data_IF_021282969149
#
_entry.id   IF_021282969149
#
_cell.length_a   1.000
_cell.length_b   1.000
_cell.length_c   1.000
_cell.angle_alpha   90.00
_cell.angle_beta   90.00
_cell.angle_gamma   90.00
#
_symmetry.space_group_name_H-M   'P 1'
#
loop_
_entity.id
_entity.type
_entity.pdbx_description
1 polymer ?
#
# COMPACT_ATOMS: atom_id res chain seq x y z
N UNK A 1 -0.97 -13.87 -25.65
CA UNK A 1 -0.92 -12.98 -24.34
C UNK A 1 -1.28 -11.96 -24.75
N UNK A 2 0.00 -10.91 -25.35
CA UNK A 2 0.31 -9.77 -25.87
C UNK A 2 -1.17 -8.74 -26.35
N UNK A 3 -1.87 -9.61 -27.28
CA UNK A 3 -2.79 -8.83 -28.22
C UNK A 3 -4.24 -9.40 -26.77
N UNK A 4 -4.22 -10.22 -26.24
CA UNK A 4 -5.13 -10.55 -24.86
C UNK A 4 -4.92 -9.52 -23.99
N UNK A 5 -3.93 -9.09 -23.50
CA UNK A 5 -3.74 -8.16 -22.57
C UNK A 5 -4.04 -6.89 -23.04
N UNK A 6 -3.87 -6.58 -23.96
CA UNK A 6 -4.33 -5.49 -25.15
C UNK A 6 -6.19 -4.95 -25.07
N UNK A 7 -6.84 -6.38 -25.48
CA UNK A 7 -7.83 -6.07 -25.71
C UNK A 7 -8.86 -6.12 -24.11
N UNK A 8 -8.44 -6.94 -23.02
CA UNK A 8 -8.53 -6.90 -21.53
C UNK A 8 -8.56 -5.62 -21.26
N UNK A 9 -6.77 -4.66 -21.52
CA UNK A 9 -6.93 -3.51 -20.43
C UNK A 9 -7.66 -2.28 -21.33
N UNK A 10 -7.60 -2.48 -22.54
CA UNK A 10 -8.72 -1.73 -23.67
C UNK A 10 -10.23 -1.66 -23.28
N UNK A 11 -10.90 -2.63 -22.80
CA UNK A 11 -12.28 -3.07 -22.52
C UNK A 11 -12.66 -2.97 -21.52
N UNK A 12 -11.73 -3.53 -20.12
CA UNK A 12 -12.40 -3.60 -19.20
C UNK A 12 -11.40 -2.87 -18.05
N UNK A 13 -10.45 -2.98 -18.12
CA UNK A 13 -9.54 -2.24 -17.46
C UNK A 13 -9.98 -0.66 -17.14
N UNK A 14 -9.71 -0.30 -15.48
CA UNK A 14 -10.19 0.79 -15.06
C UNK A 14 -9.64 2.45 -14.91
N UNK A 15 -8.28 1.73 -15.35
CA UNK A 15 -7.03 3.36 -15.06
C UNK A 15 -6.97 3.36 -16.98
N UNK A 16 -7.40 4.56 -16.65
CA UNK A 16 -7.44 5.30 -17.95
C UNK A 16 -5.91 5.91 -18.43
N UNK A 17 -5.44 5.65 -17.86
CA UNK A 17 -4.00 6.65 -17.99
C UNK A 17 -2.86 5.23 -18.64
N UNK A 18 -3.89 3.66 -18.23
CA UNK A 18 -2.74 2.73 -18.59
C UNK A 18 -3.50 2.28 -19.55
N UNK A 19 -5.03 2.49 -20.18
CA UNK A 19 -5.40 2.69 -21.48
C UNK A 19 -4.72 3.32 -22.50
N UNK A 20 -4.30 4.87 -21.91
CA UNK A 20 -3.30 5.36 -23.26
C UNK A 20 -2.22 4.47 -23.36
N UNK A 21 -1.41 4.15 -22.10
CA UNK A 21 -0.40 3.67 -22.86
C UNK A 21 -0.02 2.61 -23.50
N UNK A 22 -1.42 1.61 -23.79
CA UNK A 22 -1.25 0.48 -24.43
C UNK A 22 -1.71 0.37 -25.64
N UNK A 23 -2.45 1.74 -25.86
CA UNK A 23 -2.77 2.22 -27.18
C UNK A 23 -1.35 2.51 -27.73
N UNK A 24 -0.43 3.83 -27.05
CA UNK A 24 0.75 3.77 -27.45
C UNK A 24 2.04 3.01 -27.49
N UNK A 25 1.78 2.09 -26.89
CA UNK A 25 2.84 0.35 -26.97
C UNK A 25 2.33 -0.50 -28.04
N UNK A 26 1.07 -0.65 -28.52
CA UNK A 26 0.27 -0.74 -29.48
C UNK A 26 1.22 -0.41 -31.30
N UNK A 27 0.60 0.80 -30.95
CA UNK A 27 1.22 1.77 -32.11
C UNK A 27 2.66 1.38 -32.55
N UNK A 28 3.20 1.35 -31.27
CA UNK A 28 5.05 1.36 -30.92
C UNK A 28 5.18 0.24 -31.66
N UNK A 29 5.05 -0.73 -31.28
CA UNK A 29 4.79 -2.07 -31.53
C UNK A 29 4.59 -2.62 -32.98
N UNK A 30 4.08 -1.86 -34.09
CA UNK A 30 3.77 -2.23 -35.34
C UNK A 30 2.48 -2.02 -35.72
N UNK A 31 1.58 -2.35 -34.35
CA UNK A 31 0.22 -3.29 -34.27
C UNK A 31 -1.11 -2.02 -34.53
N UNK A 32 -0.48 -0.03 -34.88
CA UNK A 32 -1.78 0.51 -34.52
C UNK A 32 -2.76 0.64 -35.75
N UNK A 33 -2.17 -0.53 -36.85
CA UNK A 33 -3.52 -0.52 -37.52
C UNK A 33 -4.57 -0.90 -37.26
N UNK A 34 -4.99 -1.94 -36.02
CA UNK A 34 -5.57 -2.70 -35.50
C UNK A 34 -6.95 -1.31 -34.81
N UNK A 35 -6.37 -0.16 -34.30
CA UNK A 35 -7.35 0.70 -34.03
C UNK A 35 -8.28 0.98 -35.45
N UNK A 36 -8.33 0.63 -36.34
CA UNK A 36 -8.64 0.82 -37.34
C UNK A 36 -9.78 0.23 -37.65
N UNK A 37 -9.61 -1.85 -36.78
CA UNK A 37 -10.37 -2.66 -37.31
C UNK A 37 -11.62 -2.48 -36.70
N UNK A 38 -12.67 -2.95 -37.21
CA UNK A 38 -14.17 -2.84 -36.70
C UNK A 38 -14.30 -4.21 -35.44
N UNK A 39 -13.68 -5.08 -35.65
CA UNK A 39 -13.67 -6.25 -35.20
C UNK A 39 -12.96 -6.01 -34.02
N UNK A 40 -11.63 -5.57 -33.95
CA UNK A 40 -11.23 -4.73 -32.71
C UNK A 40 -11.86 -3.89 -31.64
N UNK A 41 -12.52 -2.96 -32.86
CA UNK A 41 -13.17 -1.79 -32.27
C UNK A 41 -14.17 -2.73 -31.21
N UNK A 42 -14.84 -3.23 -31.86
CA UNK A 42 -16.18 -4.12 -31.36
C UNK A 42 -15.75 -5.04 -29.40
N UNK A 43 -14.45 -5.12 -29.95
CA UNK A 43 -13.90 -6.18 -28.65
C UNK A 43 -14.00 -4.93 -27.37
N UNK A 44 -13.02 -3.58 -27.91
CA UNK A 44 -12.26 -2.74 -26.47
C UNK A 44 -13.21 -1.83 -26.33
N UNK A 45 -14.36 -2.06 -26.90
CA UNK A 45 -15.95 -1.06 -26.61
C UNK A 45 -17.03 -1.63 -25.81
N UNK A 46 -16.50 -2.61 -25.46
CA UNK A 46 -17.54 -3.75 -24.49
C UNK A 46 -16.69 -3.27 -23.06
N UNK A 47 -17.84 -3.33 -22.03
CA UNK A 47 -17.51 -3.51 -20.40
C UNK A 47 -17.58 -4.73 -20.45
N UNK A 48 -17.32 -5.39 -20.81
CA UNK A 48 -17.09 -7.13 -20.56
C UNK A 48 -15.48 -7.82 -21.28
N UNK A 49 -15.21 -8.60 -20.51
CA UNK A 49 -14.31 -9.60 -21.32
C UNK A 49 -14.65 -10.92 -21.22
N UNK A 50 -15.02 -11.23 -22.93
CA UNK A 50 -15.07 -12.53 -23.12
C UNK A 50 -14.20 -13.44 -23.77
N UNK A 51 -13.17 -14.41 -23.06
CA UNK A 51 -12.09 -15.02 -23.42
C UNK A 51 -11.99 -15.60 -24.55
N UNK A 52 -12.91 -16.43 -24.65
CA UNK A 52 -13.82 -17.23 -25.74
C UNK A 52 -13.70 -16.89 -27.09
N UNK A 53 -14.40 -15.08 -27.15
CA UNK A 53 -14.84 -14.43 -28.51
C UNK A 53 -13.37 -13.96 -28.48
N UNK A 54 -12.59 -13.51 -27.49
CA UNK A 54 -11.31 -12.60 -27.54
C UNK A 54 -10.15 -13.86 -27.94
N UNK A 55 -10.22 -15.14 -27.91
CA UNK A 55 -9.24 -15.90 -28.47
C UNK A 55 -9.21 -15.94 -30.11
N UNK A 56 -10.63 -16.16 -30.55
CA UNK A 56 -11.05 -16.58 -32.01
C UNK A 56 -10.17 -15.17 -32.21
N UNK A 57 -10.68 -13.97 -31.56
CA UNK A 57 -10.49 -12.85 -32.33
C UNK A 57 -8.99 -12.41 -32.34
N UNK A 58 -8.01 -12.93 -31.45
CA UNK A 58 -6.48 -12.89 -31.37
C UNK A 58 -6.06 -14.14 -32.50
N UNK A 59 -6.31 -14.50 -32.37
CA UNK A 59 -6.01 -16.02 -33.57
C UNK A 59 -5.78 -15.13 -35.35
N UNK A 60 -7.44 -14.30 -35.48
CA UNK A 60 -7.29 -13.51 -36.73
C UNK A 60 -6.25 -12.36 -36.33
N UNK A 61 -6.00 -11.80 -35.67
CA UNK A 61 -4.99 -10.86 -35.49
C UNK A 61 -3.56 -11.01 -36.00
N UNK A 62 -3.59 -12.60 -35.28
CA UNK A 62 -2.09 -12.86 -35.89
C UNK A 62 -2.05 -13.27 -36.89
N UNK A 63 -3.09 -13.35 -37.65
CA UNK A 63 -3.27 -14.09 -38.96
C UNK A 63 -2.83 -12.82 -39.91
N UNK A 64 -3.97 -12.02 -39.74
CA UNK A 64 -3.52 -11.05 -40.23
C UNK A 64 -2.85 -9.33 -40.11
N UNK A 65 -2.32 -9.14 -39.23
CA UNK A 65 -1.37 -8.19 -38.55
C UNK A 65 -0.18 -8.65 -37.95
N UNK A 66 -0.20 -10.09 -37.74
CA UNK A 66 0.96 -10.36 -37.05
C UNK A 66 2.61 -10.16 -37.81
N UNK A 67 2.31 -10.39 -38.65
CA UNK A 67 3.37 -10.12 -39.51
C UNK A 67 4.10 -8.80 -39.04
N UNK A 68 3.43 -7.47 -39.03
CA UNK A 68 3.61 -5.97 -38.65
C UNK A 68 4.41 -5.99 -36.97
N UNK A 69 3.79 -6.90 -36.34
CA UNK A 69 4.32 -7.21 -35.03
C UNK A 69 5.95 -6.87 -34.86
N UNK A 70 6.29 -5.40 -33.90
CA UNK A 70 7.60 -5.45 -33.91
C UNK A 70 8.17 -5.84 -32.37
N UNK A 71 9.03 -6.92 -32.09
CA UNK A 71 9.27 -6.71 -30.50
C UNK A 71 10.57 -7.37 -30.56
N UNK A 72 11.54 -7.16 -31.41
CA UNK A 72 12.74 -7.84 -31.91
C UNK A 72 14.05 -7.13 -30.39
N UNK A 73 13.78 -5.88 -30.27
CA UNK A 73 14.48 -5.12 -28.99
C UNK A 73 14.14 -5.52 -28.11
N UNK A 74 15.13 -5.09 -26.52
CA UNK A 74 14.94 -5.26 -25.89
C UNK A 74 13.82 -4.46 -25.34
N UNK A 75 14.05 -2.68 -25.81
CA UNK A 75 12.58 -2.52 -24.89
C UNK A 75 11.59 -2.18 -25.92
N UNK A 76 11.07 -3.56 -27.03
CA UNK A 76 10.44 -3.84 -27.20
C UNK A 76 9.28 -4.96 -26.76
N UNK A 77 10.19 -5.86 -26.36
CA UNK A 77 9.99 -6.86 -25.24
C UNK A 77 9.42 -6.05 -23.94
N UNK A 78 10.20 -5.16 -23.40
CA UNK A 78 9.79 -4.64 -22.29
C UNK A 78 8.06 -4.31 -22.64
N UNK A 79 8.30 -3.31 -23.38
CA UNK A 79 6.84 -2.93 -23.25
C UNK A 79 5.61 -3.57 -23.21
N UNK A 80 5.72 -5.25 -24.20
CA UNK A 80 4.72 -6.16 -24.60
C UNK A 80 4.67 -6.37 -23.04
N UNK A 81 5.26 -7.01 -22.15
CA UNK A 81 5.84 -7.71 -20.90
C UNK A 81 5.14 -6.93 -20.18
N UNK A 82 5.04 -5.20 -19.69
CA UNK A 82 4.83 -4.63 -19.15
C UNK A 82 3.44 -4.85 -19.34
N UNK A 83 2.43 -4.20 -20.45
CA UNK A 83 1.39 -5.13 -20.62
C UNK A 83 0.83 -6.18 -20.27
N UNK A 84 1.28 -7.25 -20.35
CA UNK A 84 0.92 -8.48 -20.13
C UNK A 84 0.68 -8.78 -18.35
N UNK A 85 2.03 -7.61 -17.90
CA UNK A 85 1.91 -7.91 -16.47
C UNK A 85 1.25 -6.55 -15.81
N UNK A 86 0.80 -5.62 -15.99
CA UNK A 86 -0.56 -5.06 -15.60
C UNK A 86 -1.92 -5.77 -15.56
N UNK A 87 -1.96 -6.39 -16.79
CA UNK A 87 -3.33 -7.17 -16.95
C UNK A 87 -3.28 -7.96 -15.75
N UNK A 88 -2.58 -8.88 -15.42
CA UNK A 88 -2.66 -9.99 -14.58
C UNK A 88 -3.03 -9.23 -13.17
N UNK A 89 -1.72 -8.19 -13.41
CA UNK A 89 -1.93 -7.16 -11.93
C UNK A 89 -3.78 -6.98 -11.24
N UNK A 90 -3.98 -5.92 -12.41
CA UNK A 90 -5.44 -5.26 -12.65
C UNK A 90 -6.29 -6.26 -12.71
N UNK A 91 -6.43 -7.58 -13.24
CA UNK A 91 -7.36 -8.68 -12.76
C UNK A 91 -7.42 -9.36 -11.34
N UNK A 92 -6.37 -9.25 -11.10
CA UNK A 92 -6.22 -10.06 -9.61
C UNK A 92 -6.74 -8.39 -8.49
N UNK A 93 -6.37 -7.54 -8.96
CA UNK A 93 -7.10 -6.16 -8.05
C UNK A 93 -8.68 -6.26 -8.35
N UNK A 94 -9.28 -6.29 -9.78
CA UNK A 94 -10.72 -5.93 -9.62
C UNK A 94 -10.92 -7.51 -9.17
N UNK A 95 -10.41 -8.10 -8.75
CA UNK A 95 -11.07 -9.48 -8.25
C UNK A 95 -11.50 -9.77 -6.57
N UNK A 96 -10.14 -9.13 -6.35
CA UNK A 96 -9.74 -8.45 -4.80
C UNK A 96 -11.31 -7.14 -4.52
N UNK A 97 -11.39 -6.43 -5.45
CA UNK A 97 -12.40 -5.43 -5.24
C UNK A 97 -13.72 -6.13 -5.25
N UNK A 98 -14.09 -7.08 -5.88
CA UNK A 98 -15.19 -8.06 -6.20
C UNK A 98 -15.13 -8.57 -4.70
N UNK A 99 -14.25 -8.73 -3.68
CA UNK A 99 -14.66 -9.82 -2.38
C UNK A 99 -13.99 -10.79 -2.92
N UNK A 100 -13.41 -11.05 -4.06
CA UNK A 100 -12.93 -12.55 -4.53
C UNK A 100 -11.38 -12.70 -3.43
N UNK A 101 -11.16 -11.85 -2.84
CA UNK A 101 -9.28 -12.01 -2.19
C UNK A 101 -9.00 -13.12 -1.42
N UNK A 102 -10.17 -13.50 -0.34
CA UNK A 102 -10.07 -14.64 0.28
C UNK A 102 -9.53 -15.80 -0.84
N UNK A 103 -10.38 -16.13 -1.60
CA UNK A 103 -10.47 -17.60 -2.86
C UNK A 103 -9.07 -17.58 -3.36
N UNK A 104 -8.91 -16.10 -3.91
CA UNK A 104 -7.53 -16.01 -4.89
C UNK A 104 -6.49 -16.53 -3.84
N UNK A 105 -6.02 -15.89 -2.85
CA UNK A 105 -4.98 -16.31 -1.69
C UNK A 105 -5.30 -17.42 -1.54
N UNK A 106 -6.12 -18.42 -1.55
CA UNK A 106 -6.02 -19.71 -1.19
C UNK A 106 -5.41 -20.44 -2.63
N UNK A 107 -6.07 -19.75 -3.68
CA UNK A 107 -5.46 -20.39 -5.18
C UNK A 107 -4.19 -19.80 -5.32
N UNK A 108 -3.99 -18.61 -5.29
CA UNK A 108 -2.31 -18.87 -5.80
C UNK A 108 -1.40 -18.47 -4.53
N UNK A 109 -1.32 -18.61 -3.21
CA UNK A 109 -0.48 -18.38 -1.99
C UNK A 109 -0.33 -20.31 -1.95
N UNK A 110 0.79 -20.95 -1.71
CA UNK A 110 0.80 -22.23 -1.08
C UNK A 110 0.26 -21.95 0.43
N UNK A 111 0.21 -20.82 1.05
CA UNK A 111 0.08 -20.75 2.72
C UNK A 111 -1.59 -20.69 2.99
N UNK A 112 -2.36 -21.09 2.92
CA UNK A 112 -4.06 -20.60 3.40
C UNK A 112 -4.58 -19.87 3.94
N UNK A 113 -3.14 -19.33 4.82
CA UNK A 113 -3.62 -18.44 6.57
C UNK A 113 -2.92 -17.28 5.71
N UNK A 114 -2.08 -17.06 4.20
CA UNK A 114 -1.46 -16.05 3.78
C UNK A 114 -2.89 -15.32 2.90
N UNK A 115 -2.99 -13.88 2.94
CA UNK A 115 -3.40 -13.18 1.87
C UNK A 115 -2.84 -12.24 0.87
N UNK A 116 -3.00 -12.06 -0.58
CA UNK A 116 -2.71 -11.19 -1.32
C UNK A 116 -2.20 -9.89 -0.74
N UNK A 117 -3.17 -9.70 0.06
CA UNK A 117 -3.21 -8.35 0.80
C UNK A 117 -3.47 -8.13 2.16
N UNK A 118 -2.17 -8.04 2.86
CA UNK A 118 -2.30 -7.75 4.35
C UNK A 118 -1.77 -6.15 5.02
N UNK A 119 -2.45 -6.27 6.34
CA UNK A 119 -1.81 -4.89 7.15
C UNK A 119 -0.32 -5.14 7.38
N UNK A 120 0.41 -4.52 7.36
CA UNK A 120 1.50 -4.77 8.26
C UNK A 120 1.32 -4.55 9.44
N UNK A 121 1.74 -5.95 10.48
CA UNK A 121 1.54 -5.92 11.77
C UNK A 121 1.71 -4.58 12.83
N UNK A 122 0.42 -4.54 13.45
CA UNK A 122 0.43 -3.78 14.30
C UNK A 122 -0.06 -2.53 13.35
N UNK A 123 -0.54 -2.39 12.69
CA UNK A 123 -0.83 -1.02 11.82
C UNK A 123 -2.04 -0.44 12.13
N UNK A 124 -3.34 -1.30 12.17
CA UNK A 124 -4.48 -1.20 12.70
C UNK A 124 -4.87 -0.20 14.59
N UNK A 125 -3.91 -0.90 15.16
CA UNK A 125 -3.63 -0.96 16.79
C UNK A 125 -2.83 0.97 16.62
N UNK A 126 -2.02 0.83 15.85
CA UNK A 126 -1.03 2.12 15.45
C UNK A 126 -1.90 3.37 15.19
N UNK A 127 -2.81 3.11 13.92
CA UNK A 127 -3.40 4.13 13.53
C UNK A 127 -4.82 4.57 14.76
N UNK A 128 -5.25 3.09 15.28
CA UNK A 128 -5.93 3.23 16.44
C UNK A 128 -5.66 4.20 17.74
N UNK A 129 -4.21 4.22 18.00
CA UNK A 129 -3.28 4.80 18.80
C UNK A 129 -3.20 6.07 18.45
N UNK A 130 -2.99 6.84 17.60
CA UNK A 130 -2.01 8.27 17.11
C UNK A 130 -3.51 8.74 16.83
N UNK A 131 -4.64 8.37 16.39
CA UNK A 131 -5.71 9.11 16.41
C UNK A 131 -7.12 9.15 17.72
N UNK A 132 -6.26 8.63 18.18
CA UNK A 132 -6.34 9.27 20.07
C UNK A 132 -8.02 8.16 20.59
N UNK A 133 -8.05 6.85 19.77
CA UNK A 133 -9.25 5.92 19.95
C UNK A 133 -8.92 4.92 21.17
N UNK A 134 -7.81 4.44 21.27
CA UNK A 134 -7.37 3.21 22.51
C UNK A 134 -7.58 4.01 23.50
N UNK A 135 -6.99 5.21 23.99
CA UNK A 135 -6.46 6.00 25.14
C UNK A 135 -5.62 4.98 26.29
N UNK A 136 -6.00 4.89 27.55
CA UNK A 136 -5.24 4.04 28.26
C UNK A 136 -5.27 2.32 27.76
N UNK A 137 -6.66 2.14 27.43
CA UNK A 137 -6.18 0.35 26.93
C UNK A 137 -5.19 0.06 25.86
N UNK A 138 -4.74 1.06 25.56
CA UNK A 138 -3.30 0.86 24.73
C UNK A 138 -2.35 -0.47 25.85
N UNK A 139 -2.49 -0.19 27.01
CA UNK A 139 -1.65 -1.18 27.76
C UNK A 139 -2.17 -2.71 27.81
N UNK A 140 -3.58 -2.67 27.04
CA UNK A 140 -4.12 -4.25 27.17
C UNK A 140 -3.41 -4.85 25.57
N UNK A 141 -2.66 -4.21 25.08
CA UNK A 141 -2.59 -5.14 23.69
C UNK A 141 -0.57 -5.33 24.07
N UNK A 142 0.12 -4.64 25.17
CA UNK A 142 1.07 -5.16 25.48
C UNK A 142 1.34 -6.69 24.95
N UNK A 143 0.41 -7.20 26.04
CA UNK A 143 0.89 -9.10 25.46
C UNK A 143 1.12 -9.29 24.09
N UNK A 144 0.17 -9.03 23.16
CA UNK A 144 0.22 -9.44 21.47
C UNK A 144 1.96 -8.77 21.22
N UNK A 145 1.99 -7.01 21.81
CA UNK A 145 2.87 -6.19 20.79
C UNK A 145 4.48 -7.36 21.57
N UNK A 146 4.39 -7.65 22.81
CA UNK A 146 5.76 -8.03 23.37
C UNK A 146 5.94 -9.87 22.79
N UNK A 147 5.14 -10.67 22.88
CA UNK A 147 4.83 -11.94 22.11
C UNK A 147 5.89 -11.89 20.31
N UNK A 148 4.98 -10.57 19.57
CA UNK A 148 5.11 -10.58 18.21
C UNK A 148 7.09 -10.04 18.41
N UNK A 149 7.37 -9.13 19.10
CA UNK A 149 8.50 -9.25 19.09
C UNK A 149 9.75 -9.66 19.90
N UNK A 150 9.20 -10.11 20.46
CA UNK A 150 9.92 -11.82 21.09
C UNK A 150 9.88 -13.00 20.12
N UNK A 151 9.42 -13.24 19.20
CA UNK A 151 9.48 -14.33 18.20
C UNK A 151 9.90 -13.89 17.21
N UNK A 152 9.82 -12.67 16.61
CA UNK A 152 10.46 -12.25 15.21
C UNK A 152 11.79 -12.60 15.41
N UNK A 153 11.99 -13.35 13.91
CA UNK A 153 13.43 -13.77 13.80
C UNK A 153 14.57 -12.42 13.40
N UNK A 154 13.92 -11.27 13.61
CA UNK A 154 15.21 -10.16 13.17
C UNK A 154 15.01 -9.24 14.63
N UNK A 155 14.67 -9.47 15.35
CA UNK A 155 14.73 -8.59 16.56
C UNK A 155 15.43 -9.53 17.83
N UNK A 156 15.77 -9.23 19.09
CA UNK A 156 16.53 -9.78 20.05
C UNK A 156 16.49 -9.68 21.75
N UNK A 157 14.55 -9.03 21.53
CA UNK A 157 13.95 -8.91 22.74
C UNK A 157 13.89 -9.40 23.29
N UNK A 158 14.00 -8.90 25.23
CA UNK A 158 14.02 -9.92 26.19
C UNK A 158 12.50 -9.54 26.78
N UNK A 159 11.56 -10.80 27.68
CA UNK A 159 10.64 -10.21 28.24
C UNK A 159 10.93 -9.50 29.09
N UNK A 160 12.20 -9.48 30.14
CA UNK A 160 12.32 -8.46 31.24
C UNK A 160 12.39 -6.92 30.75
N UNK A 161 13.22 -7.12 29.57
CA UNK A 161 13.24 -5.66 28.52
C UNK A 161 12.17 -5.08 28.16
N UNK A 162 11.47 -6.20 27.40
CA UNK A 162 9.73 -5.25 27.28
C UNK A 162 9.00 -5.29 28.60
N UNK A 163 9.03 -5.99 29.74
CA UNK A 163 8.18 -5.78 30.59
C UNK A 163 8.76 -4.25 31.30
N UNK A 164 9.52 -3.87 31.22
CA UNK A 164 9.90 -2.38 31.47
C UNK A 164 8.90 -1.46 31.22
N UNK A 165 8.84 -1.56 29.59
CA UNK A 165 8.35 -0.72 28.95
C UNK A 165 7.01 -0.78 29.12
N UNK A 166 6.19 -1.35 29.38
CA UNK A 166 4.75 -1.50 29.24
C UNK A 166 3.85 -0.27 30.48
N UNK A 167 4.84 0.01 31.24
CA UNK A 167 4.02 0.92 32.70
C UNK A 167 3.79 2.29 31.53
N UNK A 168 4.89 2.77 30.21
CA UNK A 168 4.90 3.93 29.01
C UNK A 168 3.52 3.94 28.58
N UNK A 169 2.57 2.87 27.98
CA UNK A 169 1.41 2.41 27.29
C UNK A 169 0.34 3.13 27.15
N UNK A 170 -0.11 3.00 28.75
CA UNK A 170 -1.24 3.92 29.52
C UNK A 170 -1.40 5.70 29.29
N UNK A 171 -0.06 6.13 29.50
CA UNK A 171 0.04 7.23 28.99
C UNK A 171 0.40 7.53 27.59
N UNK A 172 0.92 6.59 27.19
CA UNK A 172 1.04 7.20 25.68
C UNK A 172 -0.23 7.32 24.67
N UNK A 173 -1.43 6.35 25.40
CA UNK A 173 -2.47 6.50 25.10
C UNK A 173 -3.34 7.85 25.34
N UNK A 174 -3.12 8.08 26.70
CA UNK A 174 -3.64 9.25 27.26
C UNK A 174 -3.22 10.46 25.64
N UNK A 175 -2.04 10.37 26.12
CA UNK A 175 -1.02 11.71 25.32
C UNK A 175 -1.87 11.60 23.94
N UNK A 176 -2.32 10.41 23.22
CA UNK A 176 -2.72 10.45 21.93
C UNK A 176 -4.10 11.08 21.45
N UNK A 177 -5.11 10.42 22.73
CA UNK A 177 -6.40 10.70 23.09
C UNK A 177 -6.18 12.41 23.19
N UNK A 178 -5.63 13.22 23.86
CA UNK A 178 -5.54 14.37 23.72
C UNK A 178 -4.83 15.35 22.90
N UNK A 179 -4.23 14.73 22.36
CA UNK A 179 -3.60 15.22 20.75
C UNK A 179 -3.84 14.00 19.78
N UNK A 180 -4.82 13.66 19.24
CA UNK A 180 -4.72 12.98 17.95
C UNK A 180 -3.88 13.45 16.93
N UNK A 181 -3.34 12.52 16.18
CA UNK A 181 -2.25 12.92 14.87
C UNK A 181 -3.05 12.58 13.56
N UNK A 182 -2.39 14.27 12.65
CA UNK A 182 -3.13 13.84 11.36
C UNK A 182 -2.22 12.65 10.81
N UNK A 183 -2.67 12.17 9.89
CA UNK A 183 -2.27 10.94 8.93
C UNK A 183 -2.15 10.98 7.63
N UNK A 184 -1.12 10.99 6.53
CA UNK A 184 -1.40 11.24 5.27
C UNK A 184 -0.90 9.82 4.71
N UNK A 185 -1.34 8.91 3.68
CA UNK A 185 -0.77 7.90 3.20
C UNK A 185 -0.04 8.41 1.84
N UNK A 186 1.11 7.66 1.54
CA UNK A 186 1.72 8.18 0.88
C UNK A 186 2.43 6.80 -0.80
N UNK A 187 2.52 6.91 -1.46
CA UNK A 187 2.37 5.63 -2.27
C UNK A 187 2.40 6.01 -3.65
N UNK A 188 3.75 5.32 -4.08
CA UNK A 188 3.88 5.21 -5.79
C UNK A 188 3.07 4.55 -6.80
N UNK A 189 1.58 3.75 -5.95
CA UNK A 189 0.73 3.29 -6.45
C UNK A 189 -0.07 4.46 -7.21
N UNK A 190 -1.11 4.03 -8.18
CA UNK A 190 -1.23 4.87 -8.82
C UNK A 190 -2.73 5.07 -7.85
N UNK A 191 -3.99 6.06 -7.82
CA UNK A 191 -5.35 6.09 -7.03
C UNK A 191 -6.00 4.83 -6.81
N UNK A 192 -6.26 4.16 -8.50
CA UNK A 192 -7.15 2.86 -8.50
C UNK A 192 -6.82 1.70 -7.35
N UNK A 193 -5.35 1.48 -8.02
CA UNK A 193 -4.52 0.51 -6.71
C UNK A 193 -4.53 0.75 -5.55
N UNK A 194 -4.67 1.97 -5.39
CA UNK A 194 -4.25 2.58 -3.94
C UNK A 194 -5.71 2.34 -2.63
N UNK A 195 -7.09 2.45 -3.99
CA UNK A 195 -7.62 2.31 -3.05
C UNK A 195 -8.44 1.39 -2.85
N UNK A 196 -8.15 0.05 -4.04
CA UNK A 196 -8.18 -1.33 -3.68
C UNK A 196 -7.47 -2.19 -2.57
N UNK A 197 -6.49 -1.84 -2.83
CA UNK A 197 -5.57 -2.45 -1.41
C UNK A 197 -5.92 -2.07 -0.05
N UNK A 198 -6.23 -0.50 -0.14
CA UNK A 198 -6.02 -0.19 1.36
C UNK A 198 -7.94 -0.42 1.64
N UNK A 199 -9.17 -0.66 0.71
CA UNK A 199 -10.10 -1.02 1.07
C UNK A 199 -9.61 -2.37 1.65
N UNK A 200 -8.87 -3.61 1.20
CA UNK A 200 -8.80 -4.78 1.69
C UNK A 200 -8.01 -4.83 3.38
N UNK A 201 -7.07 -3.95 3.10
CA UNK A 201 -6.67 -3.86 4.51
C UNK A 201 -7.52 -3.52 5.87
N UNK A 202 -8.16 -2.63 5.55
CA UNK A 202 -9.04 -2.20 6.10
C UNK A 202 -10.57 -3.15 6.56
N UNK A 203 -10.96 -3.60 5.35
CA UNK A 203 -11.31 -5.11 5.71
C UNK A 203 -11.08 -6.33 6.69
N UNK A 204 -9.43 -6.49 6.08
CA UNK A 204 -8.20 -7.49 7.49
C UNK A 204 -8.56 -6.42 8.75
N UNK A 205 -8.12 -5.38 8.67
CA UNK A 205 -8.03 -4.90 10.27
C UNK A 205 -9.42 -4.89 11.02
N UNK A 206 -10.42 -4.77 10.44
CA UNK A 206 -12.07 -4.63 10.91
C UNK A 206 -11.78 -6.26 11.32
N UNK A 207 -11.99 -7.27 10.87
CA UNK A 207 -11.40 -8.73 11.49
C UNK A 207 -10.91 -8.80 12.73
N UNK A 208 -9.67 -8.16 12.81
CA UNK A 208 -8.67 -8.23 13.64
C UNK A 208 -9.29 -7.38 15.27
N UNK A 209 -10.26 -6.19 14.70
CA UNK A 209 -10.65 -5.66 15.94
C UNK A 209 -11.87 -6.15 16.44
N UNK A 210 -12.41 -7.41 15.91
CA UNK A 210 -13.14 -8.56 16.57
C UNK A 210 -12.85 -8.80 17.90
N UNK A 211 -11.25 -9.34 17.72
CA UNK A 211 -10.10 -9.86 18.71
C UNK A 211 -9.43 -8.98 19.43
N UNK A 212 -9.68 -8.18 19.47
CA UNK A 212 -8.94 -7.09 20.45
C UNK A 212 -8.97 -6.82 21.64
N UNK A 213 -8.23 -7.02 22.95
CA UNK A 213 -8.24 -7.05 24.52
C UNK A 213 -9.16 -5.64 24.95
N UNK A 214 -9.97 -5.11 23.76
CA UNK A 214 -10.94 -4.21 24.76
C UNK A 214 -12.29 -4.15 24.66
N UNK A 215 -12.74 -3.34 25.53
CA UNK A 215 -14.68 -3.61 25.50
C UNK A 215 -15.29 -3.65 24.27
N UNK A 216 -16.08 -4.03 24.01
CA UNK A 216 -17.39 -4.41 23.12
C UNK A 216 -17.85 -3.42 22.74
N UNK A 217 -18.16 -2.14 23.43
CA UNK A 217 -18.24 -0.48 23.19
C UNK A 217 -17.35 -0.24 22.25
N UNK A 218 -16.21 -0.01 22.62
CA UNK A 218 -14.87 0.52 21.91
C UNK A 218 -14.67 -0.26 20.55
N UNK A 219 -14.77 -1.11 21.10
CA UNK A 219 -14.70 -2.00 19.66
C UNK A 219 -15.54 -2.34 18.26
N UNK A 220 -17.25 -1.61 18.52
CA UNK A 220 -18.11 -1.37 18.06
C UNK A 220 -17.83 0.18 17.38
N UNK A 221 -17.21 1.31 18.05
CA UNK A 221 -16.83 2.35 17.86
C UNK A 221 -15.61 2.21 16.55
N UNK A 222 -15.11 1.56 16.89
CA UNK A 222 -13.60 1.18 15.87
C UNK A 222 -13.72 0.49 14.59
N UNK A 223 -14.52 -0.47 14.67
CA UNK A 223 -15.57 -0.87 13.41
C UNK A 223 -15.87 -0.01 12.71
N UNK A 224 -16.75 1.20 13.47
CA UNK A 224 -17.35 2.00 12.49
C UNK A 224 -16.28 3.56 11.93
N UNK A 225 -15.61 3.30 12.61
CA UNK A 225 -14.39 4.09 12.41
C UNK A 225 -13.26 3.93 10.90
N UNK A 226 -12.98 2.42 11.45
CA UNK A 226 -12.36 1.82 10.09
C UNK A 226 -13.29 1.09 9.03
N UNK A 227 -14.43 1.68 8.62
CA UNK A 227 -15.47 1.28 7.48
C UNK A 227 -14.66 2.10 6.35
N UNK A 228 -14.52 3.20 6.45
CA UNK A 228 -13.93 3.45 4.88
C UNK A 228 -12.46 4.45 5.36
N UNK A 229 -11.12 3.73 4.59
CA UNK A 229 -9.68 4.23 4.64
C UNK A 229 -9.94 5.75 4.37
N UNK A 230 -10.85 6.22 3.35
CA UNK A 230 -10.62 7.74 3.26
C UNK A 230 -11.24 8.93 3.96
N UNK A 231 -12.15 8.28 4.89
CA UNK A 231 -12.41 9.22 6.52
C UNK A 231 -10.78 9.15 7.50
N UNK A 232 -10.00 8.31 7.32
CA UNK A 232 -9.30 7.99 8.37
C UNK A 232 -8.38 8.86 8.10
N UNK A 233 -7.37 8.96 6.77
CA UNK A 233 -6.39 9.45 6.10
C UNK A 233 -6.79 10.94 6.16
N UNK A 234 -6.20 12.09 6.54
CA UNK A 234 -6.09 13.44 6.53
C UNK A 234 -5.39 13.95 5.34
N UNK A 235 -4.65 13.26 4.97
CA UNK A 235 -3.60 13.04 3.62
C UNK A 235 -3.47 11.83 2.59
N UNK A 236 -4.39 11.99 1.12
CA UNK A 236 -4.00 10.88 0.22
C UNK A 236 -3.11 11.39 -0.97
N UNK A 237 -2.12 10.99 -1.16
CA UNK A 237 -1.50 10.97 -1.89
C UNK A 237 -0.64 9.29 -2.82
N UNK A 238 -1.13 9.56 -4.36
CA UNK A 238 -0.71 8.35 -4.79
C UNK A 238 0.11 9.16 -6.00
N UNK A 239 0.63 7.81 -6.63
CA UNK A 239 1.68 8.41 -8.28
C UNK A 239 0.35 9.10 -9.15
N UNK A 240 -0.85 9.10 -9.08
CA UNK A 240 -2.01 10.10 -9.98
C UNK A 240 -1.71 11.67 -9.11
N UNK A 241 -1.01 11.77 -8.37
CA UNK A 241 -0.91 13.27 -8.10
C UNK A 241 0.39 13.81 -8.22
N UNK A 242 1.10 12.83 -9.36
CA UNK A 242 2.54 13.19 -9.68
C UNK A 242 2.72 12.72 -11.03
N UNK A 243 3.76 13.39 -11.35
CA UNK A 243 4.44 12.64 -12.84
C UNK A 243 5.48 11.24 -12.76
N UNK A 244 5.67 10.32 -13.70
CA UNK A 244 6.07 9.45 -13.38
C UNK A 244 7.86 9.44 -13.12
N UNK A 245 7.88 10.61 -13.40
CA UNK A 245 10.11 11.16 -13.63
C UNK A 245 10.17 11.60 -12.17
N UNK A 246 8.83 12.09 -11.21
CA UNK A 246 8.91 12.66 -10.15
C UNK A 246 8.34 11.55 -9.02
N UNK A 247 8.14 10.40 -9.28
CA UNK A 247 7.94 9.17 -8.31
C UNK A 247 9.02 8.88 -7.67
N UNK A 248 8.84 8.73 -6.12
CA UNK A 248 9.71 7.88 -5.32
C UNK A 248 11.15 7.45 -6.29
N UNK A 249 12.34 8.06 -6.02
CA UNK A 249 13.18 8.35 -4.72
C UNK A 249 12.98 9.96 -5.03
N UNK A 250 11.68 10.81 -5.95
CA UNK A 250 11.80 12.30 -5.34
C UNK A 250 10.62 12.33 -4.86
N UNK A 251 11.29 13.63 -3.43
CA UNK A 251 10.53 14.02 -2.91
C UNK A 251 8.75 14.44 -3.02
N UNK A 252 8.47 14.43 -4.12
CA UNK A 252 7.46 15.27 -4.38
C UNK A 252 5.75 14.47 -3.81
N UNK A 253 5.59 13.70 -4.14
CA UNK A 253 4.29 12.91 -3.11
C UNK A 253 4.34 13.52 -1.55
N UNK A 254 5.60 13.42 -1.56
CA UNK A 254 5.61 13.82 0.34
C UNK A 254 5.73 15.27 0.53
N UNK A 255 6.24 16.40 -0.30
CA UNK A 255 5.81 17.46 -0.33
C UNK A 255 4.04 17.71 -0.35
N UNK A 256 3.86 17.13 -1.84
CA UNK A 256 1.89 16.97 -1.57
C UNK A 256 1.25 16.36 -0.16
N UNK A 257 1.81 15.73 0.32
CA UNK A 257 1.29 15.24 1.90
C UNK A 257 1.51 16.66 2.50
N UNK A 258 2.62 16.82 2.79
CA UNK A 258 2.34 17.88 3.80
C UNK A 258 1.70 19.31 3.66
N UNK A 259 1.97 19.57 2.24
CA UNK A 259 1.03 20.65 2.01
C UNK A 259 -0.80 20.08 2.36
N UNK A 260 -1.16 18.78 2.01
CA UNK A 260 -2.52 18.62 2.19
C UNK A 260 -2.89 18.49 3.72
N UNK A 261 -1.63 18.12 4.24
CA UNK A 261 -1.66 18.00 5.53
C UNK A 261 -1.52 19.71 6.42
N UNK A 262 -1.48 20.52 5.37
CA UNK A 262 -1.27 21.79 6.50
C UNK A 262 0.07 21.99 7.04
N UNK A 263 1.05 21.35 7.02
CA UNK A 263 1.93 21.18 7.52
C UNK A 263 3.24 22.21 7.13
N UNK A 264 3.37 23.45 7.79
CA UNK A 264 4.54 24.32 7.27
C UNK A 264 6.07 23.68 7.60
N UNK A 265 6.73 24.53 6.50
CA UNK A 265 8.19 23.83 6.81
C UNK A 265 8.82 23.87 8.32
N UNK A 266 8.53 24.68 9.10
CA UNK A 266 8.93 24.99 10.65
C UNK A 266 8.43 24.11 11.34
N UNK A 267 7.55 23.39 10.85
CA UNK A 267 6.87 22.23 11.93
C UNK A 267 7.85 20.85 11.18
N UNK A 268 8.13 20.81 10.23
CA UNK A 268 8.50 19.41 10.06
C UNK A 268 9.37 18.60 10.94
N UNK A 269 9.63 19.38 11.83
CA UNK A 269 10.55 18.22 13.20
C UNK A 269 9.43 17.67 14.10
N UNK A 270 8.10 18.01 14.02
CA UNK A 270 7.15 17.36 14.48
C UNK A 270 6.39 16.20 13.23
N UNK A 271 7.01 15.66 12.43
CA UNK A 271 6.55 15.06 11.56
C UNK A 271 7.47 13.51 11.48
N UNK A 272 7.00 12.69 11.65
CA UNK A 272 7.42 11.38 11.29
C UNK A 272 6.89 10.17 10.26
N UNK A 273 7.69 9.87 9.68
CA UNK A 273 7.50 9.11 8.58
C UNK A 273 7.64 8.01 8.36
N UNK A 274 7.14 6.51 8.27
CA UNK A 274 7.40 5.42 7.99
C UNK A 274 7.23 4.84 6.65
N UNK A 275 8.57 3.78 6.05
CA UNK A 275 8.88 3.67 4.75
C UNK A 275 9.23 2.10 5.23
N UNK A 276 9.20 1.56 4.03
CA UNK A 276 9.84 0.08 3.79
C UNK A 276 10.66 0.09 2.68
N UNK A 277 10.87 0.39 1.84
CA UNK A 277 12.19 0.65 0.50
C UNK A 277 13.01 1.64 1.01
N UNK A 278 14.01 1.60 0.25
CA UNK A 278 15.18 2.67 -0.40
C UNK A 278 14.58 4.10 -0.54
N UNK A 279 14.14 3.92 -2.12
CA UNK A 279 13.18 4.71 -2.67
C UNK A 279 12.65 5.63 -1.62
N UNK A 280 11.82 5.22 -1.20
CA UNK A 280 10.60 5.76 -0.20
C UNK A 280 11.92 6.45 0.99
N UNK A 281 13.03 5.63 1.71
CA UNK A 281 13.40 6.27 2.65
C UNK A 281 13.98 7.33 2.20
N UNK A 282 14.66 7.50 1.08
CA UNK A 282 15.39 8.57 0.20
C UNK A 282 14.29 9.83 -0.15
N UNK A 283 12.95 9.55 -0.85
CA UNK A 283 12.18 10.38 -0.84
C UNK A 283 11.60 11.34 0.03
N UNK A 284 10.86 10.87 1.32
CA UNK A 284 11.07 11.34 2.56
C UNK A 284 11.86 12.34 3.56
N UNK A 285 13.27 12.37 3.68
CA UNK A 285 14.27 12.69 3.74
C UNK A 285 14.70 13.91 3.01
N UNK A 286 14.30 13.85 1.27
CA UNK A 286 14.39 14.30 0.44
C UNK A 286 13.18 15.85 0.45
N UNK A 287 12.21 15.58 1.02
CA UNK A 287 10.85 16.19 1.25
C UNK A 287 11.80 16.91 2.70
N UNK A 288 11.83 16.90 3.41
CA UNK A 288 12.68 17.59 4.82
C UNK A 288 12.18 16.77 6.07
N UNK A 289 12.20 16.10 5.84
CA UNK A 289 11.28 15.28 7.51
C UNK A 289 12.49 14.08 7.73
N UNK A 290 12.70 14.96 8.95
CA UNK A 290 13.75 14.63 10.00
C UNK A 290 13.54 12.93 10.77
N UNK A 291 12.60 12.47 10.85
CA UNK A 291 12.27 11.28 11.64
C UNK A 291 11.87 10.51 10.53
N UNK A 292 12.30 9.59 9.94
CA UNK A 292 12.48 8.84 8.70
C UNK A 292 12.60 7.32 9.68
N UNK A 293 11.65 6.59 9.59
CA UNK A 293 11.80 5.03 10.05
C UNK A 293 10.96 4.02 9.15
N UNK A 294 12.85 3.22 8.86
CA UNK A 294 12.23 2.05 8.22
C UNK A 294 11.95 1.15 8.56
N UNK A 295 10.86 0.10 8.20
CA UNK A 295 9.83 -0.54 8.41
C UNK A 295 10.26 -2.44 7.33
N UNK A 296 11.34 -2.59 7.69
CA UNK A 296 11.65 -3.32 6.14
C UNK A 296 10.90 -4.67 6.36
N UNK A 297 10.48 -5.45 5.31
CA UNK A 297 9.36 -6.21 5.27
C UNK A 297 10.81 -7.67 4.11
N UNK A 298 10.29 -8.65 3.80
CA UNK A 298 10.34 -9.62 3.25
C UNK A 298 11.13 -9.68 1.72
N UNK A 299 10.57 -7.91 1.05
CA UNK A 299 10.61 -8.12 -0.49
C UNK A 299 11.75 -6.67 -0.11
N UNK A 300 12.10 -6.33 0.66
CA UNK A 300 13.31 -4.94 0.87
C UNK A 300 14.20 -5.44 2.03
N UNK A 301 14.75 -6.75 2.12
CA UNK A 301 15.53 -7.25 2.80
C UNK A 301 17.04 -7.10 2.21
N UNK A 302 17.16 -6.54 1.03
CA UNK A 302 18.28 -6.05 0.24
C UNK A 302 18.53 -4.83 0.39
N UNK A 303 17.62 -3.99 0.48
CA UNK A 303 17.80 -2.94 0.10
C UNK A 303 18.68 -1.71 1.13
N UNK A 304 19.18 -0.39 0.53
CA UNK A 304 20.23 0.22 1.37
C UNK A 304 19.07 1.32 2.01
N UNK A 305 18.80 1.27 3.51
CA UNK A 305 18.10 1.88 4.09
C UNK A 305 18.74 2.85 4.99
N UNK A 306 19.88 3.36 4.38
CA UNK A 306 20.62 4.41 5.29
C UNK A 306 20.64 5.37 5.18
N UNK A 307 19.14 5.94 4.28
CA UNK A 307 18.88 7.09 4.60
C UNK A 307 17.86 7.57 5.85
N UNK A 308 17.34 6.34 6.73
CA UNK A 308 16.29 6.10 7.48
C UNK A 308 16.85 6.35 8.88
N UNK A 309 16.70 7.46 9.88
CA UNK A 309 16.66 7.79 10.72
C UNK A 309 16.31 6.28 12.23
N UNK A 310 15.85 5.34 11.85
CA UNK A 310 16.02 4.58 12.58
C UNK A 310 15.35 3.20 11.51
N UNK A 311 15.96 2.16 11.69
CA UNK A 311 15.28 0.54 10.89
C UNK A 311 14.56 -0.20 11.92
N UNK A 312 13.53 -0.24 11.87
CA UNK A 312 12.86 -1.09 12.90
C UNK A 312 12.14 -2.28 12.58
N UNK A 313 13.00 -3.46 12.93
CA UNK A 313 12.94 -4.76 12.55
C UNK A 313 11.56 -5.23 12.82
N UNK A 314 11.65 -5.14 13.81
CA UNK A 314 9.96 -5.18 14.26
C UNK A 314 8.70 -4.37 14.35
N UNK A 315 8.71 -3.67 13.17
CA UNK A 315 7.87 -2.41 12.73
C UNK A 315 7.46 -1.92 13.81
N UNK A 316 5.89 -1.61 13.39
CA UNK A 316 5.22 -0.70 14.10
C UNK A 316 4.94 -1.17 15.98
N UNK A 317 4.58 -2.28 16.19
CA UNK A 317 4.89 -3.07 17.59
C UNK A 317 5.92 -2.18 18.33
N UNK A 318 7.03 -2.29 17.69
CA UNK A 318 8.88 -1.66 17.94
C UNK A 318 8.87 0.15 18.34
N UNK A 319 8.12 0.46 17.34
CA UNK A 319 8.11 1.70 17.49
C UNK A 319 7.26 1.88 18.47
N UNK A 320 6.03 1.42 18.77
CA UNK A 320 5.14 2.07 19.99
C UNK A 320 5.64 1.39 20.99
N UNK A 321 5.93 0.35 21.09
CA UNK A 321 6.37 -0.23 22.68
C UNK A 321 7.41 -0.30 22.95
N UNK A 322 8.51 -0.32 22.39
CA UNK A 322 10.44 -0.06 22.41
C UNK A 322 10.60 1.93 22.44
N UNK A 323 10.18 2.42 21.67
CA UNK A 323 10.17 3.74 21.05
C UNK A 323 9.05 4.80 21.59
N UNK A 324 7.69 4.38 21.73
CA UNK A 324 6.72 5.42 22.36
C UNK A 324 6.17 6.26 21.30
N UNK A 325 6.71 5.91 20.31
CA UNK A 325 6.03 6.37 19.13
C UNK A 325 7.16 7.75 18.92
N UNK A 326 8.27 7.43 19.27
CA UNK A 326 9.70 8.55 19.41
C UNK A 326 9.13 10.13 20.21
N UNK A 327 8.00 9.59 21.06
CA UNK A 327 8.02 11.00 22.36
C UNK A 327 8.79 10.97 23.49
N UNK A 328 9.77 11.87 23.77
CA UNK A 328 9.89 12.03 24.64
C UNK A 328 9.28 11.85 25.89
N UNK A 329 10.39 11.36 26.66
CA UNK A 329 9.43 10.96 27.91
C UNK A 329 9.03 11.58 29.29
N UNK A 330 9.27 12.59 29.09
CA UNK A 330 8.66 14.24 29.87
C UNK A 330 6.87 14.72 29.59
N UNK A 331 6.67 14.19 28.30
CA UNK A 331 5.34 14.09 27.46
C UNK A 331 4.66 13.16 28.18
N UNK A 332 5.41 11.79 28.51
CA UNK A 332 4.86 10.48 28.91
C UNK A 332 4.59 10.47 30.75
N UNK A 333 5.41 11.45 31.42
CA UNK A 333 5.29 11.58 32.80
C UNK A 333 4.41 12.76 32.87
N UNK A 334 4.14 13.87 32.36
CA UNK A 334 3.11 14.69 32.74
C UNK A 334 1.40 13.94 32.96
N UNK A 335 1.30 13.56 34.36
CA UNK A 335 0.32 13.27 34.72
C UNK A 335 0.29 13.62 36.17
#
# INVERSE_FOLDING_TARGET
>A
AYLSSVIWTLSVGQDEGRKREVRNNLNALGLGKLAKEERFNRLINQDTFDEAQTSEAVEYFIQNYGAALHVEEFTDRVRAAIDIYYTRYHEILAAIDRGQGEYLSKELLADPKKRLVEPMPGVGMFLALIKGWLGEDLELFFEEMSEYLISHPKTEYKTDQLAAYRTRLAPLGKFFQEHPARVAVVTSSIEYEANIVLTEVFSVIRKQILNWPISEQKKAELLSRFQNPRSLYDGFVTASDSSEIRLKPHRDLYSIALHQLGIPPAQFENVIGFEDSESGTIAIRAAGIGLCVAVPFADTQGHDLTAATHILQGGLPEAVLVHACFLPEERLQKN
#
